data_IF_982464604100
#
_entry.id   IF_982464604100
#
_cell.length_a   1.000
_cell.length_b   1.000
_cell.length_c   1.000
_cell.angle_alpha   90.00
_cell.angle_beta   90.00
_cell.angle_gamma   90.00
#
_symmetry.space_group_name_H-M   'P 1'
#
loop_
_entity.id
_entity.type
_entity.pdbx_description
1 polymer ?
#
# COMPACT_ATOMS: atom_id res chain seq x y z
N UNK A 1 -13.54 1.02 16.00
CA UNK A 1 -12.44 2.22 15.83
C UNK A 1 -12.33 3.67 15.77
N UNK A 2 -14.09 4.08 16.38
CA UNK A 2 -14.18 5.37 16.32
C UNK A 2 -14.52 6.25 17.54
N UNK A 3 -14.65 5.33 18.88
CA UNK A 3 -14.67 5.41 20.41
C UNK A 3 -13.50 5.86 20.86
N UNK A 4 -12.25 5.55 20.16
CA UNK A 4 -10.81 6.04 20.79
C UNK A 4 -11.07 7.05 20.54
N UNK A 5 -11.80 8.57 20.19
CA UNK A 5 -12.01 9.86 19.87
C UNK A 5 -12.03 10.49 21.04
N UNK A 6 -12.79 9.56 22.01
CA UNK A 6 -12.95 9.73 23.22
C UNK A 6 -11.17 9.97 24.59
N UNK A 7 -10.66 9.11 23.81
CA UNK A 7 -9.42 9.22 24.62
C UNK A 7 -8.61 10.54 24.17
N UNK A 8 -7.67 11.02 24.84
CA UNK A 8 -6.93 11.85 24.07
C UNK A 8 -5.52 11.19 24.96
N UNK A 9 -4.41 11.79 23.96
CA UNK A 9 -3.17 11.79 24.55
C UNK A 9 -2.16 12.22 23.62
N UNK A 10 -1.29 13.02 24.74
CA UNK A 10 -0.47 14.48 24.18
C UNK A 10 -1.20 15.40 23.54
N UNK A 11 -2.23 15.82 23.99
CA UNK A 11 -3.80 16.30 23.31
C UNK A 11 -4.02 16.09 22.01
N UNK A 12 -4.16 14.84 20.95
CA UNK A 12 -4.62 14.54 20.08
C UNK A 12 -5.00 13.29 20.13
N UNK A 13 -6.02 13.02 19.52
CA UNK A 13 -6.72 12.12 19.87
C UNK A 13 -5.89 10.43 19.61
N UNK A 14 -6.46 9.86 20.79
CA UNK A 14 -6.10 8.03 20.57
C UNK A 14 -5.67 7.64 19.74
N UNK A 15 -6.72 7.70 18.63
CA UNK A 15 -6.60 7.13 17.06
C UNK A 15 -5.30 7.44 16.20
N UNK A 16 -5.43 8.83 16.53
CA UNK A 16 -4.24 9.50 15.39
C UNK A 16 -2.77 9.04 15.90
N UNK A 17 -2.57 9.26 16.88
CA UNK A 17 -1.29 9.07 17.86
C UNK A 17 -1.00 7.40 17.47
N UNK A 18 -2.10 6.62 18.05
CA UNK A 18 -1.99 5.29 17.23
C UNK A 18 -1.94 4.87 15.98
N UNK A 19 -2.39 5.69 15.03
CA UNK A 19 -1.95 5.41 13.61
C UNK A 19 -0.97 6.25 13.12
N UNK A 20 -0.06 6.74 13.77
CA UNK A 20 1.21 7.72 13.74
C UNK A 20 2.24 6.61 14.22
N UNK A 21 1.98 6.09 15.06
CA UNK A 21 2.68 4.97 15.75
C UNK A 21 2.71 4.03 15.34
N UNK A 22 2.18 3.57 14.23
CA UNK A 22 1.79 2.91 13.41
C UNK A 22 2.91 2.40 12.11
N UNK A 23 2.51 3.81 11.73
CA UNK A 23 2.95 4.36 10.63
C UNK A 23 4.76 4.79 10.55
N UNK A 24 5.15 4.97 11.71
CA UNK A 24 6.19 5.32 11.97
C UNK A 24 6.97 3.87 12.39
N UNK A 25 6.40 3.07 12.89
CA UNK A 25 7.07 1.70 12.76
C UNK A 25 7.20 1.18 11.47
N UNK A 26 6.24 1.29 10.60
CA UNK A 26 6.44 0.95 8.94
C UNK A 26 7.54 1.35 8.40
N UNK A 27 7.96 2.48 8.89
CA UNK A 27 8.49 3.52 8.32
C UNK A 27 10.13 2.90 8.59
N UNK A 28 9.76 2.84 9.76
CA UNK A 28 11.77 2.27 10.06
C UNK A 28 11.90 0.49 9.97
N UNK A 29 11.18 -0.31 9.36
CA UNK A 29 11.18 -1.01 9.08
C UNK A 29 11.02 -1.50 7.52
N UNK A 30 11.20 0.00 6.55
CA UNK A 30 11.21 -0.05 5.52
C UNK A 30 12.95 -0.16 5.26
N UNK A 31 13.27 1.02 6.03
CA UNK A 31 15.26 1.18 5.94
C UNK A 31 15.81 0.31 6.36
N UNK A 32 15.11 -0.81 7.95
CA UNK A 32 15.97 -1.40 8.27
C UNK A 32 15.61 -2.87 7.00
N UNK A 33 14.29 -2.93 6.48
CA UNK A 33 13.93 -4.50 5.80
C UNK A 33 15.13 -4.46 4.40
N UNK A 34 15.67 -3.40 3.99
CA UNK A 34 16.90 -3.50 3.15
C UNK A 34 17.74 -4.42 2.73
N UNK A 35 18.43 -4.05 4.15
CA UNK A 35 19.23 -5.28 4.66
C UNK A 35 19.17 -6.61 5.30
N UNK A 36 17.90 -6.39 5.96
CA UNK A 36 17.88 -7.58 6.68
C UNK A 36 17.19 -9.28 5.70
N UNK A 37 16.51 -8.00 4.56
CA UNK A 37 15.35 -9.27 3.48
C UNK A 37 15.94 -9.60 2.52
N UNK A 38 17.54 -8.71 2.33
CA UNK A 38 18.28 -9.28 1.17
C UNK A 38 19.14 -10.49 1.75
N UNK A 39 19.57 -10.39 3.09
CA UNK A 39 20.26 -11.56 3.79
C UNK A 39 19.42 -12.20 4.16
N UNK A 40 18.00 -12.61 4.27
CA UNK A 40 17.24 -14.21 4.86
C UNK A 40 17.32 -15.04 3.93
N UNK A 41 18.38 -15.92 3.85
CA UNK A 41 17.99 -17.38 2.99
C UNK A 41 16.58 -18.09 3.45
N UNK A 42 16.24 -18.40 2.53
CA UNK A 42 14.59 -19.08 2.16
C UNK A 42 14.58 -19.77 3.24
N UNK A 43 15.34 -21.27 3.91
CA UNK A 43 15.28 -22.08 5.08
C UNK A 43 14.78 -21.00 6.30
N UNK A 44 15.40 -20.05 6.46
CA UNK A 44 14.52 -19.01 7.64
C UNK A 44 13.34 -17.87 7.38
N UNK A 45 13.18 -18.07 6.27
CA UNK A 45 11.50 -16.98 5.92
C UNK A 45 10.58 -17.30 6.46
N UNK A 46 10.20 -18.79 6.92
CA UNK A 46 8.96 -18.92 7.70
C UNK A 46 8.75 -18.76 9.34
N UNK A 47 10.11 -18.92 9.75
CA UNK A 47 10.63 -18.49 11.18
C UNK A 47 10.36 -16.81 11.61
N UNK A 48 11.42 -16.03 10.81
CA UNK A 48 11.19 -14.67 10.71
C UNK A 48 9.78 -14.55 10.55
N UNK A 49 9.05 -14.91 9.25
CA UNK A 49 7.48 -14.39 9.39
C UNK A 49 6.76 -14.68 11.12
N UNK A 50 7.11 -15.76 11.40
CA UNK A 50 6.40 -16.59 12.36
C UNK A 50 6.87 -15.68 13.84
N UNK A 51 7.68 -15.14 13.96
CA UNK A 51 7.93 -14.40 14.77
C UNK A 51 7.72 -12.93 14.79
N UNK A 52 8.05 -12.08 13.71
CA UNK A 52 7.61 -11.29 13.22
C UNK A 52 5.34 -11.10 13.51
N UNK A 53 5.43 -11.81 13.02
CA UNK A 53 3.34 -11.77 13.21
C UNK A 53 3.45 -12.17 14.92
N UNK A 54 4.34 -13.39 15.45
CA UNK A 54 3.64 -13.41 17.01
C UNK A 54 3.90 -12.24 17.92
N UNK A 55 5.28 -11.50 17.36
CA UNK A 55 5.26 -10.53 18.16
C UNK A 55 4.59 -9.19 17.67
N UNK A 56 4.03 -8.97 16.38
CA UNK A 56 2.90 -8.21 16.14
C UNK A 56 1.59 -8.20 16.92
N UNK A 57 1.78 -9.60 17.42
CA UNK A 57 -0.24 -10.01 17.70
C UNK A 57 0.27 -10.14 19.48
N UNK A 58 1.44 -10.06 19.80
CA UNK A 58 1.69 -10.01 21.30
C UNK A 58 1.50 -8.48 21.61
N UNK A 59 1.70 -8.16 20.78
CA UNK A 59 1.92 -6.21 20.92
C UNK A 59 0.42 -5.91 20.90
N UNK A 60 -0.35 -6.72 20.22
CA UNK A 60 -1.99 -6.32 19.78
C UNK A 60 -3.09 -6.56 21.23
N UNK A 61 -2.19 -8.01 21.99
CA UNK A 61 -3.21 -8.52 23.44
C UNK A 61 -2.18 -7.54 24.58
N UNK A 62 -1.20 -7.25 23.98
CA UNK A 62 -0.53 -6.06 25.28
C UNK A 62 -1.05 -4.70 25.44
N UNK A 63 -1.39 -4.32 23.83
CA UNK A 63 -2.64 -3.58 24.18
C UNK A 63 -3.83 -2.93 24.58
N UNK A 64 -4.59 -4.36 24.58
CA UNK A 64 -5.52 -4.77 25.02
C UNK A 64 -5.72 -4.80 26.73
N UNK A 65 -4.72 -5.16 27.40
CA UNK A 65 -3.94 -5.68 28.82
C UNK A 65 -3.75 -4.71 29.91
N UNK A 66 -3.08 -3.61 28.95
CA UNK A 66 -2.23 -2.90 29.76
C UNK A 66 -2.84 -1.30 29.29
N UNK A 67 -2.48 -0.56 30.10
CA UNK A 67 -3.12 1.19 30.36
C UNK A 67 -2.57 1.90 28.77
N UNK A 68 -4.13 2.36 28.18
CA UNK A 68 -3.52 2.84 27.47
C UNK A 68 -2.37 4.00 26.77
N UNK A 69 -1.83 4.47 27.68
CA UNK A 69 -0.76 5.67 27.72
C UNK A 69 0.42 4.41 27.14
N UNK A 70 0.55 3.43 27.09
CA UNK A 70 1.54 2.71 27.02
C UNK A 70 1.41 2.20 25.04
N UNK A 71 0.18 2.47 24.24
CA UNK A 71 -0.50 2.08 23.49
C UNK A 71 0.05 2.38 22.56
N UNK A 72 0.84 3.25 22.18
CA UNK A 72 1.81 4.29 20.63
C UNK A 72 3.22 3.25 20.65
N UNK A 73 3.61 2.86 22.06
CA UNK A 73 4.75 1.73 21.72
C UNK A 73 4.01 0.28 21.39
N UNK A 74 2.91 -0.03 21.74
CA UNK A 74 2.44 -1.09 21.20
C UNK A 74 2.22 -1.07 19.56
N UNK A 75 1.66 -0.43 19.30
CA UNK A 75 1.20 0.22 17.41
C UNK A 75 2.71 0.00 17.03
N UNK A 76 3.62 0.97 17.45
CA UNK A 76 4.60 1.11 17.04
C UNK A 76 5.88 -0.49 16.41
N UNK A 77 5.82 -1.42 17.70
CA UNK A 77 5.75 -2.58 17.51
C UNK A 77 5.20 -3.19 16.59
N UNK A 78 3.70 -3.18 16.08
CA UNK A 78 3.02 -3.83 15.29
C UNK A 78 3.63 -3.26 14.22
N UNK A 79 3.87 -2.20 13.41
CA UNK A 79 4.00 -1.54 12.79
C UNK A 79 5.11 -1.85 11.84
N UNK A 80 6.28 -1.73 12.85
CA UNK A 80 7.51 -2.45 12.65
C UNK A 80 7.63 -4.12 11.86
N UNK A 81 6.98 -4.53 13.02
CA UNK A 81 7.16 -6.17 12.70
C UNK A 81 6.33 -6.60 11.42
N UNK A 82 4.86 -5.80 10.99
CA UNK A 82 4.23 -5.70 9.82
C UNK A 82 5.26 -5.79 8.83
N UNK A 83 5.87 -4.12 8.73
CA UNK A 83 6.64 -3.72 7.49
C UNK A 83 7.36 -4.84 7.27
N UNK A 84 7.79 -5.61 7.51
CA UNK A 84 8.44 -6.73 7.05
C UNK A 84 8.31 -8.03 6.71
N UNK A 85 6.53 -7.93 6.64
CA UNK A 85 5.92 -8.91 5.39
C UNK A 85 5.22 -9.12 4.14
N UNK A 86 5.49 -7.58 3.52
CA UNK A 86 5.45 -7.61 2.21
C UNK A 86 6.30 -8.48 1.63
N UNK A 87 8.53 -8.10 1.66
CA UNK A 87 9.45 -8.20 1.78
C UNK A 87 9.58 -10.15 1.59
N UNK A 88 9.56 -10.49 3.09
CA UNK A 88 9.15 -12.03 3.21
C UNK A 88 8.15 -12.61 2.00
N UNK A 89 7.21 -12.76 2.01
CA UNK A 89 5.91 -13.25 1.44
C UNK A 89 6.97 -12.86 -0.11
N UNK A 90 6.67 -12.10 -0.90
CA UNK A 90 7.08 -11.49 -2.08
C UNK A 90 8.52 -12.67 -2.27
N UNK A 91 9.48 -12.53 -1.17
CA UNK A 91 10.51 -13.49 -1.63
C UNK A 91 10.06 -14.91 -1.90
N UNK A 92 8.74 -15.32 -2.17
CA UNK A 92 8.63 -16.83 -2.13
C UNK A 92 8.16 -16.99 -4.00
N UNK A 93 7.58 -15.71 -4.25
CA UNK A 93 7.44 -15.91 -5.80
C UNK A 93 8.58 -15.14 -6.63
N UNK A 94 9.51 -14.63 -6.36
CA UNK A 94 10.64 -13.94 -6.58
C UNK A 94 11.79 -15.23 -7.37
N UNK A 95 12.09 -14.48 -8.43
CA UNK A 95 12.86 -15.79 -9.59
C UNK A 95 12.00 -16.82 -10.15
N UNK A 96 10.67 -16.56 -10.79
CA UNK A 96 9.95 -17.40 -11.00
C UNK A 96 9.48 -16.73 -12.42
N UNK A 97 9.20 -17.25 -13.69
CA UNK A 97 8.42 -16.89 -14.63
C UNK A 97 7.21 -15.94 -14.41
N UNK A 98 6.43 -16.11 -13.39
CA UNK A 98 4.90 -15.58 -13.41
C UNK A 98 4.93 -14.86 -12.27
N UNK A 99 6.71 -14.40 -11.85
CA UNK A 99 6.55 -13.49 -10.65
C UNK A 99 5.92 -12.22 -10.83
N UNK A 100 5.76 -11.65 -11.92
CA UNK A 100 4.89 -10.19 -12.56
C UNK A 100 3.26 -10.61 -12.10
N UNK A 101 2.93 -11.60 -12.60
CA UNK A 101 1.47 -12.14 -12.02
C UNK A 101 1.13 -12.63 -10.54
N UNK A 102 1.98 -13.08 -9.93
CA UNK A 102 1.84 -13.51 -8.34
C UNK A 102 2.17 -12.18 -7.70
N UNK A 103 3.15 -11.08 -7.90
CA UNK A 103 2.92 -9.54 -7.47
C UNK A 103 1.71 -9.14 -7.54
N UNK A 104 1.44 -9.26 -9.08
CA UNK A 104 -0.26 -8.87 -9.13
C UNK A 104 -1.27 -9.08 -8.40
N UNK A 105 -1.32 -10.24 -8.34
CA UNK A 105 -2.59 -10.90 -7.59
C UNK A 105 -2.03 -10.48 -5.76
N UNK A 106 -1.00 -10.72 -5.25
CA UNK A 106 -0.70 -10.39 -3.99
C UNK A 106 -0.76 -8.83 -3.98
N UNK A 107 -0.40 -7.94 -4.50
CA UNK A 107 -0.83 -6.51 -4.25
C UNK A 107 -2.42 -6.22 -4.87
N UNK A 108 -2.95 -6.95 -5.46
CA UNK A 108 -4.92 -6.40 -5.67
C UNK A 108 -5.41 -7.25 -4.18
N UNK A 109 -4.73 -8.70 -3.62
CA UNK A 109 -5.20 -8.94 -2.56
C UNK A 109 -5.28 -8.39 -0.91
N UNK A 110 -4.39 -7.09 -1.06
CA UNK A 110 -4.55 -6.24 0.05
C UNK A 110 -5.64 -5.25 -0.21
N UNK A 111 -5.99 -4.89 -1.05
CA UNK A 111 -7.21 -4.16 -0.78
C UNK A 111 -8.83 -5.11 -0.44
N UNK A 112 -9.01 -6.36 -0.87
CA UNK A 112 -9.90 -7.20 -0.31
C UNK A 112 -9.42 -7.92 1.08
N UNK A 113 -8.38 -8.05 1.62
CA UNK A 113 -7.89 -8.02 2.80
C UNK A 113 -8.23 -7.00 3.74
N UNK A 114 -7.84 -6.00 3.61
CA UNK A 114 -7.84 -4.67 4.13
C UNK A 114 -9.37 -3.99 4.65
N UNK A 115 -10.71 -4.57 3.48
CA UNK A 115 -11.85 -4.65 3.43
C UNK A 115 -12.28 -5.84 4.50
N UNK A 116 -11.87 -6.80 4.19
CA UNK A 116 -12.64 -8.31 4.36
C UNK A 116 -11.93 -8.23 6.43
N UNK A 117 -10.90 -7.83 6.74
CA UNK A 117 -10.63 -7.67 8.25
C UNK A 117 -11.05 -6.58 8.71
N UNK A 118 -11.31 -5.60 8.06
CA UNK A 118 -12.38 -4.51 8.87
C UNK A 118 -13.65 -4.89 8.93
N UNK A 119 -14.31 -5.56 7.94
CA UNK A 119 -15.89 -5.68 8.53
C UNK A 119 -15.85 -6.56 9.88
N UNK A 120 -14.96 -7.58 9.87
CA UNK A 120 -14.60 -8.70 11.03
C UNK A 120 -14.70 -8.00 12.37
N UNK A 121 -13.80 -7.14 12.42
CA UNK A 121 -13.11 -6.43 13.31
C UNK A 121 -14.59 -5.42 13.91
N UNK A 122 -15.62 -4.93 12.92
CA UNK A 122 -16.64 -4.45 12.96
C UNK A 122 -17.62 -5.16 13.54
N UNK A 123 -17.58 -6.22 12.78
CA UNK A 123 -18.95 -7.41 13.37
C UNK A 123 -18.16 -7.85 14.96
N UNK A 124 -17.35 -7.98 15.23
CA UNK A 124 -16.87 -8.34 16.74
C UNK A 124 -17.49 -6.88 17.55
N UNK A 125 -17.09 -5.99 17.30
CA UNK A 125 -17.44 -4.44 17.93
C UNK A 125 -19.28 -4.32 18.27
N UNK A 126 -19.81 -4.45 16.76
CA UNK A 126 -21.01 -4.07 16.72
C UNK A 126 -22.01 -5.07 17.00
N UNK A 127 -21.72 -6.15 16.09
CA UNK A 127 -22.73 -7.15 17.02
C UNK A 127 -22.38 -8.55 18.31
N UNK A 128 -21.32 -8.47 18.24
CA UNK A 128 -21.25 -9.39 19.17
C UNK A 128 -20.19 -8.18 20.40
N UNK A 129 -20.68 -7.08 20.81
CA UNK A 129 -20.38 -6.21 21.75
C UNK A 129 -19.28 -6.01 21.71
N UNK A 130 -18.02 -6.85 21.40
CA UNK A 130 -16.70 -6.74 22.14
C UNK A 130 -16.02 -5.34 22.22
N UNK A 131 -14.93 -5.05 23.00
CA UNK A 131 -14.52 -3.95 23.31
C UNK A 131 -13.45 -3.49 22.27
N UNK A 132 -13.63 -1.75 21.87
CA UNK A 132 -12.35 -1.71 21.01
C UNK A 132 -10.86 -2.06 21.34
N UNK A 133 -10.33 -2.00 22.18
CA UNK A 133 -9.55 -2.26 22.74
C UNK A 133 -8.89 -4.42 22.40
N UNK A 134 -9.69 -4.28 22.50
CA UNK A 134 -9.83 -6.25 22.55
C UNK A 134 -9.96 -6.62 20.97
N UNK A 135 -10.77 -5.98 20.25
CA UNK A 135 -11.14 -5.89 18.63
C UNK A 135 -9.87 -6.73 18.04
N UNK A 136 -8.83 -5.43 18.08
CA UNK A 136 -7.35 -6.22 17.09
C UNK A 136 -6.84 -7.09 16.80
N UNK A 137 -6.82 -7.42 18.61
CA UNK A 137 -6.18 -8.79 19.09
C UNK A 137 -7.22 -10.14 18.45
N UNK A 138 -8.50 -9.95 18.77
CA UNK A 138 -9.37 -11.39 18.45
C UNK A 138 -9.73 -11.20 16.62
N UNK A 139 -9.57 -10.15 16.07
CA UNK A 139 -9.26 -10.40 14.66
C UNK A 139 -8.63 -11.14 14.17
N UNK A 140 -7.17 -10.67 14.98
CA UNK A 140 -6.43 -11.56 14.35
C UNK A 140 -5.92 -13.51 15.23
N UNK A 141 -6.60 -13.64 16.11
CA UNK A 141 -6.81 -14.73 16.62
C UNK A 141 -7.86 -15.47 15.69
N UNK A 142 -8.89 -15.11 15.21
CA UNK A 142 -9.68 -15.49 13.76
C UNK A 142 -9.12 -15.88 12.93
N UNK A 143 -8.00 -14.84 12.03
CA UNK A 143 -7.22 -15.49 11.23
C UNK A 143 -5.51 -16.18 11.12
N UNK A 144 -5.76 -16.54 12.42
CA UNK A 144 -4.50 -17.30 12.92
C UNK A 144 -4.54 -18.51 12.28
N UNK A 145 -5.30 -19.63 12.57
CA UNK A 145 -5.34 -20.64 11.87
C UNK A 145 -5.61 -20.67 10.41
N UNK A 146 -6.04 -19.77 9.69
CA UNK A 146 -5.99 -19.91 8.01
C UNK A 146 -4.44 -19.55 7.56
N UNK A 147 -4.15 -18.44 8.43
CA UNK A 147 -2.78 -17.95 8.44
C UNK A 147 -2.02 -19.37 8.62
N UNK A 148 -1.95 -19.78 9.54
CA UNK A 148 -0.83 -21.24 9.94
C UNK A 148 -1.17 -22.19 8.60
N UNK A 149 -2.18 -22.36 7.98
CA UNK A 149 -2.21 -23.26 7.13
C UNK A 149 -1.43 -23.11 5.83
N UNK A 150 -2.27 -21.07 5.26
CA UNK A 150 -1.41 -20.64 4.51
C UNK A 150 -0.09 -20.94 4.04
N UNK A 151 0.90 -20.27 5.39
CA UNK A 151 2.62 -20.53 5.38
C UNK A 151 2.73 -21.94 5.55
N UNK A 152 1.73 -22.90 5.74
CA UNK A 152 2.33 -24.13 5.74
C UNK A 152 2.30 -24.79 3.88
N UNK A 153 1.46 -24.40 3.59
CA UNK A 153 1.66 -24.05 1.62
C UNK A 153 2.61 -23.67 1.09
N UNK A 154 2.18 -22.41 1.79
CA UNK A 154 3.70 -21.48 1.13
C UNK A 154 5.10 -21.87 1.31
N UNK A 155 5.60 -22.37 2.53
CA UNK A 155 6.66 -23.28 2.98
C UNK A 155 6.86 -24.52 1.79
N UNK A 156 6.32 -25.02 1.36
CA UNK A 156 6.24 -26.06 0.30
C UNK A 156 6.20 -25.96 -0.82
N UNK A 157 6.10 -24.65 -1.35
CA UNK A 157 5.82 -23.98 -3.02
C UNK A 157 7.11 -24.60 -3.31
N UNK A 158 7.46 -25.35 -4.31
CA UNK A 158 8.64 -25.46 -4.92
C UNK A 158 9.44 -24.61 -5.16
N UNK A 159 10.78 -24.45 -5.38
CA UNK A 159 11.56 -22.98 -5.79
C UNK A 159 11.40 -23.04 -7.40
N UNK A 160 11.96 -22.16 -7.83
CA UNK A 160 12.19 -21.91 -9.05
C UNK A 160 13.21 -22.90 -10.09
N UNK A 161 12.37 -23.49 -11.35
CA UNK A 161 12.47 -24.35 -12.06
C UNK A 161 13.78 -24.01 -12.99
N UNK A 162 14.42 -24.67 -13.42
CA UNK A 162 15.70 -24.90 -14.88
C UNK A 162 15.02 -23.60 -15.64
N UNK A 163 13.81 -23.81 -15.91
CA UNK A 163 13.43 -23.04 -17.30
C UNK A 163 12.84 -21.23 -16.77
N UNK A 164 12.45 -21.19 -15.41
CA UNK A 164 12.27 -20.36 -14.62
C UNK A 164 14.36 -19.40 -14.38
N UNK A 165 15.36 -19.99 -14.03
CA UNK A 165 16.33 -19.75 -14.14
C UNK A 165 16.74 -18.96 -15.38
N UNK A 166 16.40 -19.83 -16.28
CA UNK A 166 17.34 -19.50 -17.39
C UNK A 166 16.08 -17.93 -18.28
N UNK A 167 15.11 -18.09 -17.85
CA UNK A 167 14.42 -16.91 -18.77
C UNK A 167 14.44 -15.69 -17.60
N UNK A 168 15.64 -15.91 -16.37
CA UNK A 168 15.33 -14.79 -15.43
C UNK A 168 16.41 -13.72 -15.99
N UNK A 169 16.00 -12.54 -16.05
CA UNK A 169 16.87 -11.78 -16.23
C UNK A 169 17.48 -11.56 -14.58
N UNK A 170 18.97 -11.79 -14.92
CA UNK A 170 19.91 -11.89 -13.66
C UNK A 170 19.70 -10.60 -12.55
N UNK A 171 19.51 -10.67 -11.74
CA UNK A 171 18.89 -9.32 -10.87
C UNK A 171 20.34 -9.07 -10.13
N UNK A 172 21.24 -8.46 -10.64
CA UNK A 172 22.73 -8.05 -10.22
C UNK A 172 22.33 -7.07 -8.78
N UNK A 173 23.36 -7.33 -8.37
CA UNK A 173 23.06 -6.91 -6.81
C UNK A 173 23.76 -5.07 -7.68
N UNK A 174 23.07 -3.95 -7.46
CA UNK A 174 23.94 -2.66 -7.62
C UNK A 174 24.56 -1.97 -6.91
N UNK A 175 25.84 -1.98 -7.26
CA UNK A 175 26.71 -0.49 -6.24
C UNK A 175 26.18 0.42 -6.28
N UNK A 176 26.53 1.39 -4.84
CA UNK A 176 26.63 2.93 -5.23
C UNK A 176 26.62 3.38 -6.39
N UNK A 177 27.68 3.44 -6.93
CA UNK A 177 27.81 4.03 -7.84
C UNK A 177 27.21 3.61 -8.98
N UNK A 178 26.66 2.23 -9.54
CA UNK A 178 25.21 2.16 -10.55
C UNK A 178 24.53 2.93 -10.15
N UNK A 179 23.25 2.58 -8.69
CA UNK A 179 22.89 3.15 -8.24
C UNK A 179 22.44 5.01 -9.23
N UNK A 180 24.01 5.30 -8.49
CA UNK A 180 23.94 6.89 -8.88
C UNK A 180 23.60 7.08 -10.21
N UNK A 181 24.24 6.57 -11.37
CA UNK A 181 24.57 6.31 -12.75
C UNK A 181 23.09 6.22 -12.92
N UNK A 182 22.27 5.34 -12.56
CA UNK A 182 20.73 5.21 -13.45
C UNK A 182 19.77 6.40 -12.83
N UNK A 183 20.00 6.76 -11.53
CA UNK A 183 19.30 7.63 -11.47
C UNK A 183 19.57 9.05 -11.86
N UNK A 184 20.98 9.29 -11.96
CA UNK A 184 21.70 10.79 -12.91
C UNK A 184 21.46 10.43 -14.22
N UNK A 185 21.42 9.34 -14.26
CA UNK A 185 20.77 9.16 -16.48
C UNK A 185 19.06 9.41 -16.49
N UNK A 186 18.41 8.82 -15.52
CA UNK A 186 16.93 8.83 -15.67
C UNK A 186 15.75 9.72 -14.64
N UNK A 187 17.20 10.87 -14.13
CA UNK A 187 16.32 11.53 -13.00
C UNK A 187 15.46 12.40 -13.13
N UNK A 188 14.83 12.85 -14.08
CA UNK A 188 14.00 13.19 -14.44
C UNK A 188 12.53 13.18 -14.06
N UNK A 189 12.15 11.66 -15.16
CA UNK A 189 11.32 10.84 -14.67
C UNK A 189 11.00 9.96 -13.84
N UNK A 190 12.24 9.68 -12.77
CA UNK A 190 12.07 9.09 -11.27
C UNK A 190 11.68 10.18 -10.63
N UNK A 191 12.08 11.49 -10.43
CA UNK A 191 11.70 11.81 -9.16
C UNK A 191 9.96 12.24 -9.52
N UNK A 192 9.78 12.64 -10.74
CA UNK A 192 8.21 12.61 -10.85
C UNK A 192 7.79 11.15 -10.51
N UNK A 193 8.33 10.33 -10.99
CA UNK A 193 7.37 8.63 -10.16
C UNK A 193 7.27 9.29 -9.11
N UNK A 194 8.45 9.39 -8.18
CA UNK A 194 8.62 9.11 -6.73
C UNK A 194 7.75 10.53 -6.07
N UNK A 195 7.34 11.59 -6.40
CA UNK A 195 6.64 12.10 -6.28
C UNK A 195 4.76 12.01 -6.44
N UNK A 196 4.65 10.93 -7.55
CA UNK A 196 3.20 10.78 -7.81
C UNK A 196 2.83 9.78 -7.34
N UNK A 197 4.09 8.56 -6.96
CA UNK A 197 3.93 7.15 -5.76
C UNK A 197 3.82 7.93 -4.40
N UNK A 198 4.55 8.78 -3.95
CA UNK A 198 4.57 9.23 -2.32
C UNK A 198 3.45 9.79 -2.17
N UNK A 199 2.38 10.61 -2.99
CA UNK A 199 1.53 10.95 -2.64
C UNK A 199 0.00 10.17 -2.90
N UNK A 200 0.22 9.32 -4.40
CA UNK A 200 -0.66 7.80 -3.61
C UNK A 200 -0.43 7.29 -2.81
N UNK A 201 0.42 6.86 -1.65
CA UNK A 201 0.61 6.58 -0.60
C UNK A 201 -0.03 7.29 0.77
N UNK A 202 0.31 8.46 0.65
CA UNK A 202 0.00 9.41 1.79
C UNK A 202 -1.93 9.01 1.36
N UNK A 203 -2.42 9.43 -0.15
CA UNK A 203 -3.85 9.61 0.02
C UNK A 203 -4.22 8.13 0.43
N UNK A 204 -3.41 7.20 -0.46
CA UNK A 204 -3.88 5.43 0.27
C UNK A 204 -3.81 5.00 1.79
N UNK A 205 -3.10 5.66 2.52
CA UNK A 205 -2.75 5.79 4.14
C UNK A 205 -3.44 6.42 4.98
N UNK A 206 -3.93 7.43 4.04
CA UNK A 206 -5.22 8.30 4.74
C UNK A 206 -6.76 7.51 4.60
N UNK A 207 -6.79 7.48 3.07
CA UNK A 207 -8.37 6.53 3.25
C UNK A 207 -7.99 5.29 4.67
N UNK A 208 -7.34 4.25 3.99
CA UNK A 208 -6.91 3.20 4.60
C UNK A 208 -7.27 3.04 6.34
N UNK A 209 -6.62 4.17 6.86
CA UNK A 209 -6.48 4.60 8.10
C UNK A 209 -7.95 5.11 8.90
N UNK A 210 -8.56 5.92 8.08
CA UNK A 210 -10.04 7.02 8.17
C UNK A 210 -11.34 6.43 7.63
N UNK A 211 -10.99 5.42 7.20
CA UNK A 211 -12.48 4.84 6.13
C UNK A 211 -13.53 4.58 7.30
N UNK A 212 -12.84 4.46 8.46
CA UNK A 212 -14.26 3.83 9.36
C UNK A 212 -14.74 5.24 10.02
N UNK A 213 -14.22 6.57 10.17
CA UNK A 213 -14.79 7.92 10.21
C UNK A 213 -15.70 8.23 9.35
N UNK A 214 -14.90 8.21 7.74
CA UNK A 214 -15.65 8.78 6.59
C UNK A 214 -16.77 7.80 6.33
N UNK A 215 -16.96 6.63 6.48
CA UNK A 215 -17.87 5.93 6.24
C UNK A 215 -19.18 6.12 7.23
N UNK A 216 -18.90 6.55 8.59
CA UNK A 216 -19.84 6.90 9.66
C UNK A 216 -20.28 8.48 9.17
N UNK A 217 -19.36 9.64 8.67
CA UNK A 217 -19.84 10.42 8.33
C UNK A 217 -20.67 10.60 7.39
N UNK A 218 -20.73 9.21 6.21
CA UNK A 218 -21.67 9.24 5.34
C UNK A 218 -23.10 8.23 5.55
N UNK A 219 -23.20 8.12 6.73
CA UNK A 219 -24.43 7.50 7.25
C UNK A 219 -24.07 5.83 7.04
N UNK A 220 -22.93 5.42 7.13
CA UNK A 220 -22.80 4.14 7.30
C UNK A 220 -22.42 3.03 8.48
N UNK A 221 -22.63 3.96 9.59
CA UNK A 221 -21.88 4.01 10.70
C UNK A 221 -22.26 2.04 11.48
N UNK A 222 -23.32 1.68 10.98
CA UNK A 222 -23.99 0.37 11.69
C UNK A 222 -23.85 -0.69 10.78
N UNK A 223 -22.96 -0.65 9.42
CA UNK A 223 -22.84 -1.67 8.30
C UNK A 223 -21.69 -2.08 8.36
N UNK A 224 -21.64 -3.82 8.94
CA UNK A 224 -20.49 -3.96 9.10
C UNK A 224 -20.11 -4.62 7.81
N UNK A 225 -20.50 -4.96 7.25
CA UNK A 225 -20.23 -5.44 5.62
C UNK A 225 -19.69 -4.51 4.36
N UNK A 226 -19.96 -3.19 4.53
CA UNK A 226 -19.76 -1.73 3.70
C UNK A 226 -18.04 -1.70 3.56
N UNK A 227 -17.59 -2.44 4.36
CA UNK A 227 -15.98 -2.43 4.02
C UNK A 227 -15.80 -3.69 3.13
N UNK A 228 -15.96 -4.91 3.03
CA UNK A 228 -15.86 -5.91 1.90
C UNK A 228 -16.59 -5.91 1.37
N UNK A 229 -18.10 -5.05 0.92
CA UNK A 229 -18.40 -5.14 -0.03
C UNK A 229 -18.17 -4.11 -0.95
N UNK A 230 -17.75 -3.03 -0.29
CA UNK A 230 -17.04 -1.69 -1.50
C UNK A 230 -15.60 -2.26 -1.79
N UNK A 231 -14.58 -2.92 -0.75
CA UNK A 231 -13.20 -3.05 -1.56
C UNK A 231 -13.40 -4.29 -2.00
N UNK A 232 -14.30 -5.36 -2.45
CA UNK A 232 -14.21 -6.26 -3.29
C UNK A 232 -14.79 -6.38 -5.15
N UNK A 233 -15.82 -5.02 -4.73
CA UNK A 233 -15.83 -4.57 -6.46
C UNK A 233 -14.74 -3.88 -6.95
N UNK A 234 -13.90 -2.92 -6.01
CA UNK A 234 -12.37 -2.39 -6.36
C UNK A 234 -11.21 -3.36 -6.72
N UNK A 235 -11.47 -4.29 -5.97
CA UNK A 235 -10.58 -5.43 -5.87
C UNK A 235 -10.71 -6.05 -7.25
N UNK A 236 -11.91 -6.89 -8.11
CA UNK A 236 -11.99 -7.48 -8.97
C UNK A 236 -11.87 -6.28 -10.43
N UNK A 237 -12.43 -5.19 -10.08
CA UNK A 237 -11.97 -4.32 -10.88
C UNK A 237 -10.67 -4.47 -11.30
N UNK A 238 -9.83 -4.10 -10.53
CA UNK A 238 -8.13 -3.67 -10.35
C UNK A 238 -7.56 -4.47 -10.92
N UNK A 239 -8.07 -6.21 -10.24
CA UNK A 239 -7.72 -7.46 -10.55
C UNK A 239 -7.74 -7.74 -12.31
N UNK A 240 -9.16 -7.05 -12.49
CA UNK A 240 -9.70 -7.37 -14.32
C UNK A 240 -8.32 -6.55 -14.96
N UNK A 241 -8.01 -5.31 -14.46
CA UNK A 241 -7.15 -4.22 -15.33
C UNK A 241 -5.61 -4.60 -15.22
N UNK A 242 -5.14 -5.31 -14.13
CA UNK A 242 -4.31 -5.84 -13.65
C UNK A 242 -3.54 -7.24 -15.04
N UNK A 243 -4.86 -8.05 -14.82
CA UNK A 243 -4.79 -9.17 -15.77
C UNK A 243 -4.69 -8.60 -17.39
N UNK A 244 -5.06 -7.68 -17.46
CA UNK A 244 -4.98 -7.71 -18.77
C UNK A 244 -3.84 -6.95 -19.43
N UNK A 245 -2.76 -5.94 -18.57
CA UNK A 245 -1.44 -5.54 -18.37
C UNK A 245 -0.61 -6.64 -18.86
N UNK A 246 -0.94 -7.78 -17.90
CA UNK A 246 -0.08 -8.78 -17.82
C UNK A 246 0.41 -9.82 -19.33
N UNK A 247 -0.70 -9.63 -20.05
CA UNK A 247 -1.11 -9.86 -21.28
C UNK A 247 -0.42 -9.02 -22.68
N UNK A 248 0.32 -8.20 -22.22
CA UNK A 248 1.12 -7.16 -23.31
C UNK A 248 2.58 -7.46 -22.97
N UNK A 249 3.02 -8.29 -24.15
CA UNK A 249 4.40 -8.72 -24.52
C UNK A 249 5.58 -7.56 -24.60
N UNK A 250 5.23 -6.89 -25.58
CA UNK A 250 5.72 -5.59 -25.88
C UNK A 250 6.13 -4.65 -24.49
N UNK A 251 7.26 -4.67 -24.34
CA UNK A 251 7.28 -3.83 -22.90
C UNK A 251 7.16 -2.24 -23.20
N UNK A 252 7.53 -1.99 -24.31
CA UNK A 252 7.33 -0.35 -24.50
C UNK A 252 5.82 -0.09 -24.56
N UNK A 253 5.21 -0.77 -25.24
CA UNK A 253 3.46 -0.53 -25.52
C UNK A 253 3.38 -0.31 -23.93
N UNK A 254 3.49 -1.79 -23.21
CA UNK A 254 2.92 -2.11 -21.78
C UNK A 254 3.74 -0.91 -21.11
N UNK A 255 4.53 -0.45 -20.54
CA UNK A 255 5.35 1.08 -20.01
C UNK A 255 4.06 1.95 -20.61
N UNK A 256 3.76 2.18 -21.92
CA UNK A 256 2.78 3.60 -22.19
C UNK A 256 0.95 3.36 -21.59
N UNK A 257 0.87 1.91 -21.87
CA UNK A 257 -0.54 1.85 -20.96
C UNK A 257 -0.76 1.69 -19.82
N UNK A 258 -0.04 1.59 -19.05
CA UNK A 258 0.52 1.45 -17.66
C UNK A 258 0.82 2.70 -16.72
N UNK A 259 1.11 4.11 -17.56
CA UNK A 259 1.36 5.20 -17.79
C UNK A 259 -0.42 5.92 -18.17
N UNK A 260 -1.40 5.31 -18.93
CA UNK A 260 -2.44 5.79 -19.10
C UNK A 260 -3.12 4.98 -18.09
N UNK A 261 -3.27 3.96 -17.33
CA UNK A 261 -3.66 3.63 -16.54
C UNK A 261 -3.61 4.62 -15.00
N UNK A 262 -2.49 4.63 -14.61
CA UNK A 262 -2.17 5.97 -13.62
C UNK A 262 -2.89 7.24 -14.04
N UNK A 263 -2.91 7.63 -15.33
CA UNK A 263 -3.85 9.20 -15.59
C UNK A 263 -4.91 8.57 -15.18
N UNK A 264 -5.59 7.63 -15.93
CA UNK A 264 -7.26 7.01 -15.27
C UNK A 264 -7.70 7.04 -14.33
N UNK A 265 -6.85 6.23 -13.17
CA UNK A 265 -6.20 6.41 -11.98
C UNK A 265 -6.59 7.78 -11.20
N UNK A 266 -5.70 8.66 -11.60
CA UNK A 266 -5.56 10.31 -10.88
C UNK A 266 -6.96 11.09 -11.28
N UNK A 267 -7.76 10.63 -12.73
CA UNK A 267 -8.33 11.40 -13.08
C UNK A 267 -9.30 11.08 -12.04
N UNK A 268 -9.90 9.67 -12.19
CA UNK A 268 -10.88 9.20 -11.69
C UNK A 268 -10.96 9.29 -10.38
N UNK A 269 -10.19 9.64 -9.23
CA UNK A 269 -10.00 9.46 -8.04
C UNK A 269 -10.30 11.11 -7.62
N UNK A 270 -9.73 12.14 -8.75
CA UNK A 270 -9.94 13.61 -8.52
C UNK A 270 -11.33 14.08 -9.06
N UNK A 271 -11.80 13.89 -9.74
CA UNK A 271 -12.89 14.15 -10.87
C UNK A 271 -14.14 13.38 -9.51
N UNK A 272 -14.07 11.85 -9.31
CA UNK A 272 -15.46 11.79 -8.21
C UNK A 272 -15.19 12.63 -6.91
N UNK A 273 -13.88 13.00 -6.56
CA UNK A 273 -13.98 13.91 -5.33
C UNK A 273 -14.26 14.90 -5.53
N UNK A 274 -13.83 15.80 -6.67
CA UNK A 274 -14.73 17.02 -6.69
C UNK A 274 -16.05 17.35 -7.07
N UNK A 275 -16.77 16.06 -7.90
CA UNK A 275 -18.16 15.87 -7.88
C UNK A 275 -18.87 15.58 -6.60
N UNK A 276 -18.28 14.98 -5.77
CA UNK A 276 -19.05 14.35 -4.34
C UNK A 276 -18.97 16.30 -3.46
N UNK A 277 -18.02 17.06 -3.82
CA UNK A 277 -17.96 18.26 -3.01
C UNK A 277 -19.04 18.98 -3.31
N UNK A 278 -19.07 19.02 -4.96
CA UNK A 278 -20.14 19.75 -5.57
C UNK A 278 -21.43 19.55 -5.45
N UNK A 279 -21.76 18.43 -4.75
CA UNK A 279 -23.16 17.46 -4.32
C UNK A 279 -23.09 16.90 -4.87
N UNK A 280 -22.76 16.34 -6.34
CA UNK A 280 -23.07 15.28 -7.40
C UNK A 280 -23.25 14.17 -7.81
N UNK A 281 -22.47 13.94 -6.98
CA UNK A 281 -22.11 12.56 -6.10
C UNK A 281 -22.38 12.05 -5.17
N UNK A 282 -23.46 10.63 -5.23
CA UNK A 282 -23.18 10.10 -3.52
C UNK A 282 -21.97 9.67 -2.75
N UNK A 283 -21.86 9.56 -1.28
CA UNK A 283 -21.17 9.67 -0.64
C UNK A 283 -20.32 8.14 -0.83
N UNK A 284 -21.57 7.04 -1.08
CA UNK A 284 -21.43 5.81 -1.25
C UNK A 284 -20.50 5.49 -2.97
N UNK A 285 -20.92 5.65 -3.80
CA UNK A 285 -20.49 5.80 -5.14
C UNK A 285 -19.10 6.34 -5.03
N UNK A 286 -18.73 7.89 -4.02
CA UNK A 286 -17.19 8.36 -3.90
C UNK A 286 -16.63 7.61 -3.85
N UNK A 287 -16.71 6.81 -2.46
CA UNK A 287 -15.89 5.83 -1.93
C UNK A 287 -15.62 4.84 -2.61
N UNK A 288 -16.13 4.45 -3.80
CA UNK A 288 -16.02 3.06 -4.33
C UNK A 288 -15.09 3.83 -5.85
N UNK A 289 -15.18 5.06 -6.14
CA UNK A 289 -15.15 5.68 -7.85
C UNK A 289 -13.37 6.15 -6.82
N UNK A 290 -13.22 6.86 -5.62
CA UNK A 290 -11.95 7.20 -5.16
C UNK A 290 -11.24 6.15 -5.06
N UNK A 291 -11.84 4.96 -4.54
CA UNK A 291 -10.80 3.90 -3.92
C UNK A 291 -10.22 3.07 -5.25
N UNK A 292 -11.33 3.00 -5.88
CA UNK A 292 -10.81 2.33 -7.82
C UNK A 292 -10.17 3.44 -8.48
N UNK A 293 -9.47 4.71 -8.73
CA UNK A 293 -9.02 5.42 -9.33
C UNK A 293 -8.07 5.45 -8.33
N UNK A 294 -7.46 5.34 -6.89
CA UNK A 294 -6.67 5.62 -6.22
C UNK A 294 -5.48 4.22 -6.56
N UNK A 295 -6.48 3.00 -6.55
CA UNK A 295 -5.58 1.40 -6.30
C UNK A 295 -5.40 1.44 -7.81
N UNK A 296 -6.45 1.87 -9.15
CA UNK A 296 -5.48 1.31 -10.37
C UNK A 296 -4.36 2.31 -10.56
N UNK A 297 -4.24 3.52 -10.06
CA UNK A 297 -2.83 4.42 -9.95
C UNK A 297 -1.61 3.79 -9.38
N UNK A 298 -2.01 3.16 -7.87
CA UNK A 298 -1.36 2.25 -7.08
C UNK A 298 -0.74 1.72 -7.18
N UNK A 299 -1.48 0.34 -7.70
CA UNK A 299 -0.98 -0.97 -7.96
C UNK A 299 -0.05 -1.20 -8.56
N UNK A 300 0.22 -0.50 -9.75
CA UNK A 300 1.00 -0.90 -11.17
C UNK A 300 2.16 -0.33 -10.79
N UNK A 301 2.28 0.60 -10.51
CA UNK A 301 3.37 1.01 -9.70
C UNK A 301 4.56 0.09 -8.33
N UNK A 302 3.40 -0.87 -7.61
CA UNK A 302 3.84 -2.16 -6.67
C UNK A 302 4.28 -2.83 -7.71
N UNK A 303 3.23 -3.61 -8.54
CA UNK A 303 3.73 -4.92 -9.36
C UNK A 303 4.72 -4.93 -10.55
N UNK A 304 4.16 -4.20 -11.54
CA UNK A 304 4.98 -4.21 -12.96
C UNK A 304 5.85 -2.90 -13.64
N UNK A 305 5.41 -1.53 -12.79
CA UNK A 305 5.84 -0.13 -13.62
C UNK A 305 7.73 -0.49 -13.71
N UNK A 306 8.16 -0.89 -12.81
CA UNK A 306 9.59 -0.77 -12.21
C UNK A 306 10.11 -2.06 -13.06
N UNK A 307 9.75 -3.07 -13.45
CA UNK A 307 9.45 -4.18 -14.07
C UNK A 307 9.72 -3.70 -15.50
N UNK A 308 8.63 -3.39 -15.91
CA UNK A 308 8.60 -2.87 -17.27
C UNK A 308 9.70 -1.56 -18.24
N UNK A 309 10.12 -0.57 -16.76
CA UNK A 309 10.88 0.39 -17.44
C UNK A 309 12.75 -0.28 -17.46
N UNK A 310 12.96 -0.97 -16.27
CA UNK A 310 14.13 -1.98 -16.42
C UNK A 310 14.39 -2.59 -18.10
N UNK A 311 13.07 -3.36 -18.47
CA UNK A 311 12.92 -3.72 -19.73
C UNK A 311 13.41 -2.96 -20.90
N UNK A 312 12.56 -2.00 -20.51
CA UNK A 312 12.72 -1.09 -21.88
C UNK A 312 14.10 -0.23 -21.96
N UNK A 313 14.60 -0.26 -20.56
CA UNK A 313 16.14 0.39 -20.94
C UNK A 313 17.03 0.10 -20.83
N UNK A 314 16.64 -1.15 -20.59
CA UNK A 314 17.69 -2.41 -20.96
C UNK A 314 18.81 -2.18 -19.72
N UNK A 315 17.85 -1.46 -18.58
CA UNK A 315 18.92 -1.08 -17.01
C UNK A 315 19.32 -2.33 -16.41
N UNK A 316 20.66 -2.43 -16.22
CA UNK A 316 21.12 -3.86 -15.79
C UNK A 316 21.33 -3.10 -14.09
N UNK A 317 20.51 -4.12 -13.54
CA UNK A 317 20.23 -3.73 -11.73
C UNK A 317 18.49 -4.14 -11.38
N UNK A 318 18.34 -3.68 -10.08
CA UNK A 318 17.00 -3.09 -9.34
C UNK A 318 17.07 -2.15 -8.88
N UNK A 319 15.55 -1.82 -9.52
CA UNK A 319 15.23 -0.75 -9.03
C UNK A 319 13.94 -0.60 -7.60
N UNK A 320 14.28 -2.01 -6.83
CA UNK A 320 13.20 -2.28 -5.68
C UNK A 320 14.35 -1.27 -4.69
N UNK A 321 14.92 -0.74 -4.62
CA UNK A 321 15.89 -0.07 -3.18
C UNK A 321 14.39 1.36 -3.48
N UNK A 322 14.65 1.90 -4.79
CA UNK A 322 13.58 3.21 -5.21
C UNK A 322 12.07 2.96 -4.58
N UNK A 323 11.59 1.39 -4.69
CA UNK A 323 10.05 1.46 -4.03
C UNK A 323 10.36 1.83 -2.60
N UNK A 324 11.25 0.77 -2.19
CA UNK A 324 11.44 0.92 -0.35
C UNK A 324 11.40 2.52 0.20
N UNK A 325 12.67 3.23 -0.56
CA UNK A 325 13.32 4.75 0.03
C UNK A 325 11.48 5.51 -0.81
N UNK A 326 10.60 5.66 -1.33
CA UNK A 326 9.63 5.99 -1.53
C UNK A 326 8.58 5.69 -1.02
N UNK A 327 8.39 4.62 -0.27
CA UNK A 327 7.39 4.09 0.72
C UNK A 327 7.76 4.46 1.99
N UNK A 328 8.88 4.94 2.34
CA UNK A 328 9.16 5.31 3.35
C UNK A 328 9.41 7.18 3.53
N UNK A 329 9.50 7.57 2.72
CA UNK A 329 8.94 8.91 2.13
C UNK A 329 7.34 9.14 2.12
N UNK A 330 6.70 8.08 1.60
CA UNK A 330 5.15 8.39 1.78
C UNK A 330 4.91 8.23 2.70
N UNK A 331 5.14 7.41 4.00
CA UNK A 331 4.56 7.55 4.87
C UNK A 331 5.23 8.18 6.12
N UNK A 332 6.03 9.15 6.15
CA UNK A 332 6.68 10.65 6.70
C UNK A 332 5.34 11.36 6.13
N UNK A 333 5.37 11.39 4.94
CA UNK A 333 4.38 12.43 4.27
C UNK A 333 2.87 12.62 4.74
N UNK A 334 2.64 11.25 5.71
CA UNK A 334 1.26 10.24 5.72
C UNK A 334 1.38 11.15 7.45
N UNK A 335 2.58 10.59 7.82
CA UNK A 335 2.02 11.79 9.47
C UNK A 335 2.44 12.95 9.36
N UNK A 336 3.00 13.54 8.64
CA UNK A 336 3.24 15.26 8.25
C UNK A 336 1.58 15.92 7.83
N UNK A 337 0.69 14.96 7.40
CA UNK A 337 -0.47 15.71 6.82
C UNK A 337 -1.24 14.91 8.35
N UNK A 338 -1.41 14.41 9.04
CA UNK A 338 -2.10 13.82 10.27
C UNK A 338 -1.75 14.91 11.24
N UNK A 339 -0.34 14.83 11.30
CA UNK A 339 -0.34 15.89 12.58
C UNK A 339 -0.60 17.39 12.11
N UNK A 340 -0.60 17.95 10.75
CA UNK A 340 -1.14 19.05 10.48
C UNK A 340 -2.64 19.36 10.14
N UNK A 341 -3.41 18.51 10.06
CA UNK A 341 -5.03 18.05 10.50
C UNK A 341 -5.28 18.40 11.74
N UNK A 342 -4.69 17.41 12.74
CA UNK A 342 -4.92 17.95 14.10
C UNK A 342 -4.17 19.00 14.34
N UNK A 343 -2.93 19.94 13.91
CA UNK A 343 -2.76 20.54 14.87
C UNK A 343 -3.41 22.15 14.36
N UNK A 344 -4.41 22.12 13.20
CA UNK A 344 -4.76 23.61 12.65
C UNK A 344 -5.97 23.55 13.67
N UNK A 345 -6.64 22.64 14.15
CA UNK A 345 -7.94 22.66 14.92
C UNK A 345 -8.98 22.58 14.20
N UNK A 346 -9.11 22.35 13.18
CA UNK A 346 -9.93 22.61 11.66
C UNK A 346 -10.93 21.63 12.10
N UNK A 347 -11.87 21.58 12.30
CA UNK A 347 -13.14 21.35 12.93
C UNK A 347 -13.88 20.36 10.96
N UNK A 348 -13.30 19.93 10.40
CA UNK A 348 -13.60 19.14 9.18
C UNK A 348 -13.60 17.82 9.00
N UNK A 349 -14.97 17.85 8.95
CA UNK A 349 -15.27 16.08 8.65
C UNK A 349 -14.35 15.38 8.15
N UNK A 350 -13.36 14.06 7.73
CA UNK A 350 -12.86 13.51 7.61
C UNK A 350 -12.94 12.93 5.94
N UNK A 351 -14.24 12.60 5.43
CA UNK A 351 -14.93 13.05 4.06
C UNK A 351 -14.24 14.00 3.31
N UNK A 352 -14.56 15.44 3.94
CA UNK A 352 -14.28 16.89 3.04
C UNK A 352 -12.74 17.10 2.87
N UNK A 353 -12.00 16.50 4.05
CA UNK A 353 -10.36 16.79 4.18
C UNK A 353 -10.48 16.04 3.24
N UNK A 354 -10.25 14.45 2.95
CA UNK A 354 -9.79 13.79 2.37
C UNK A 354 -10.24 14.25 0.82
N UNK A 355 -11.47 14.29 0.59
CA UNK A 355 -11.67 14.63 -0.96
C UNK A 355 -11.59 15.55 -1.63
N UNK A 356 -10.76 17.10 -1.01
CA UNK A 356 -9.62 18.07 -1.26
C UNK A 356 -8.59 17.35 -1.56
N UNK A 357 -7.98 16.98 -0.33
CA UNK A 357 -6.93 16.36 -1.19
C UNK A 357 -6.80 15.78 -2.10
N UNK A 358 -7.56 14.65 -2.28
CA UNK A 358 -7.74 14.12 -3.63
C UNK A 358 -7.86 14.44 -4.81
N UNK A 359 -8.46 15.64 -4.71
CA UNK A 359 -8.70 16.60 -6.05
C UNK A 359 -6.80 17.45 -6.37
N UNK A 360 -6.50 17.35 -5.18
CA UNK A 360 -5.26 18.47 -5.09
C UNK A 360 -4.28 17.28 -5.99
N UNK A 361 -4.12 15.95 -4.92
CA UNK A 361 -3.14 14.81 -5.81
C UNK A 361 -3.87 14.27 -7.26
N UNK A 362 -5.05 13.99 -7.47
CA UNK A 362 -5.06 14.24 -8.24
C UNK A 362 -4.59 14.41 -10.25
N UNK A 363 -4.92 16.13 -9.88
CA UNK A 363 -4.42 17.53 -10.11
C UNK A 363 -2.88 17.02 -10.77
N UNK A 364 -2.20 17.28 -9.92
CA UNK A 364 -0.36 17.19 -9.71
C UNK A 364 -0.18 15.63 -9.86
N UNK A 365 -0.54 14.82 -9.73
CA UNK A 365 -0.31 13.14 -10.09
C UNK A 365 -0.70 12.72 -11.80
N UNK A 366 -1.76 13.39 -12.26
CA UNK A 366 -1.98 13.51 -14.02
C UNK A 366 -1.34 14.30 -14.07
N UNK A 367 -0.62 15.27 -13.91
CA UNK A 367 0.11 16.51 -14.75
C UNK A 367 1.79 15.33 -14.84
N UNK A 368 2.04 15.62 -13.72
CA UNK A 368 3.18 14.88 -12.92
C UNK A 368 3.51 13.18 -14.44
N UNK A 369 2.70 12.93 -14.14
CA UNK A 369 2.46 10.93 -15.25
C UNK A 369 2.60 11.30 -16.37
N UNK A 370 2.06 12.98 -17.18
CA UNK A 370 1.86 13.27 -18.08
C UNK A 370 3.48 13.63 -18.47
N UNK A 371 3.86 13.95 -17.98
CA UNK A 371 5.07 14.78 -17.90
C UNK A 371 5.91 13.62 -18.03
N UNK A 372 6.06 12.62 -17.04
CA UNK A 372 6.90 11.28 -17.02
C UNK A 372 6.65 10.16 -18.37
N UNK A 373 5.55 10.56 -18.75
CA UNK A 373 5.53 9.56 -19.93
C UNK A 373 5.82 10.16 -20.90
N UNK A 374 6.16 11.33 -21.28
CA UNK A 374 6.47 12.65 -22.61
C UNK A 374 8.62 12.21 -22.42
N UNK A 375 8.77 12.87 -20.85
CA UNK A 375 10.39 13.11 -20.68
C UNK A 375 10.58 10.81 -20.84
N UNK A 376 10.02 9.91 -20.61
CA UNK A 376 10.59 8.35 -21.05
C UNK A 376 10.34 8.37 -22.68
N UNK A 377 9.58 8.41 -23.23
CA UNK A 377 9.65 8.84 -24.47
C UNK A 377 10.36 9.13 -25.41
N UNK A 378 10.58 10.25 -24.84
CA UNK A 378 11.47 10.91 -25.91
C UNK A 378 13.16 10.58 -25.27
N UNK A 379 13.47 9.96 -24.00
CA UNK A 379 14.62 9.49 -23.65
C UNK A 379 14.67 8.32 -24.57
N UNK A 380 13.97 7.11 -24.64
CA UNK A 380 13.69 6.41 -25.12
C UNK A 380 13.90 6.30 -27.12
N UNK A 381 13.59 7.33 -27.75
CA UNK A 381 13.99 7.83 -29.05
C UNK A 381 15.60 8.27 -28.82
N UNK A 382 15.75 8.75 -28.03
CA UNK A 382 17.59 9.50 -27.95
C UNK A 382 17.98 7.91 -28.05
N UNK A 383 17.92 6.88 -27.43
CA UNK A 383 19.21 6.00 -27.30
C UNK A 383 18.60 4.84 -28.62
N UNK A 384 17.75 5.18 -29.07
CA UNK A 384 17.43 4.37 -30.52
C UNK A 384 17.86 4.80 -31.96
N UNK A 385 18.13 6.29 -31.20
CA UNK A 385 18.81 6.99 -32.16
C UNK A 385 20.59 6.42 -32.37
#
# INVERSE_FOLDING_TARGET
VARFQDFQLMGLPLQTVLIISQVVGYMLSKFAGIRIISALKRQRRWKAAAVLIGTAWLALFLFAVLPYVLAPLFFMINGFCLGFMWGIVFSYAEGRRATDMIGSVLAVSFIFAGGFTRSVAKFLIVDLSVSEFWAPFLTGLIFVVPLIVLFYFLEKAPGPDVLDIEERVERVSMSKEDRAAVFNQYRGGLITIAIGYGLLTIIRDIRDNYMGNMWRELGFADSASIFTTSETRITLIVLGVMALLILIRNNMLAFRVIHGIIMIGFLLAGLSSLLFLTGNLSGLLWMQLVGLGLYMAYIPYNAIFFDRMIAVFRIKGNVGFLIYFIDAFGYLGTVCVMLVKESISINVQWSSFYANMVVVVGFFGLAGTIFSLGYFIRKFESVNR
#
